data_IF_410679785920
#
_entry.id   IF_410679785920
#
_cell.length_a   1.000
_cell.length_b   1.000
_cell.length_c   1.000
_cell.angle_alpha   90.00
_cell.angle_beta   90.00
_cell.angle_gamma   90.00
#
_symmetry.space_group_name_H-M   'P 1'
#
loop_
_entity.id
_entity.type
_entity.pdbx_description
1 polymer ?
#
# COMPACT_ATOMS: atom_id res chain seq x y z
N UNK A 1 -28.47 -13.97 -22.66
CA UNK A 1 -27.41 -13.35 -21.00
C UNK A 1 -26.47 -14.05 -20.91
N UNK A 2 -25.44 -13.30 -21.38
CA UNK A 2 -23.98 -13.75 -21.61
C UNK A 2 -23.41 -14.21 -19.89
N UNK A 3 -22.39 -15.52 -20.17
CA UNK A 3 -21.46 -15.46 -19.25
C UNK A 3 -20.40 -14.63 -19.28
N UNK A 4 -20.50 -13.13 -19.06
CA UNK A 4 -19.24 -12.31 -18.30
C UNK A 4 -19.86 -12.87 -16.78
N UNK A 5 -19.01 -14.22 -16.77
CA UNK A 5 -17.74 -14.61 -16.44
C UNK A 5 -17.32 -14.35 -15.18
N UNK A 6 -17.51 -15.09 -14.22
CA UNK A 6 -16.94 -15.34 -12.64
C UNK A 6 -15.60 -14.81 -12.77
N UNK A 7 -14.64 -15.30 -13.49
CA UNK A 7 -13.22 -15.08 -14.13
C UNK A 7 -13.03 -13.41 -13.53
N UNK A 8 -14.14 -12.62 -14.27
CA UNK A 8 -13.81 -11.23 -14.71
C UNK A 8 -14.47 -10.50 -13.26
N UNK A 9 -14.94 -11.05 -12.51
CA UNK A 9 -15.67 -10.83 -11.32
C UNK A 9 -14.62 -11.28 -9.94
N UNK A 10 -13.75 -12.43 -10.35
CA UNK A 10 -12.30 -12.49 -9.33
C UNK A 10 -11.81 -11.73 -9.38
N UNK A 11 -11.28 -11.48 -11.17
CA UNK A 11 -10.04 -10.59 -10.89
C UNK A 11 -10.05 -9.43 -10.49
N UNK A 12 -11.25 -8.47 -10.97
CA UNK A 12 -11.54 -6.80 -10.69
C UNK A 12 -11.64 -7.10 -8.99
N UNK A 13 -12.04 -7.98 -8.11
CA UNK A 13 -12.27 -8.62 -6.60
C UNK A 13 -10.73 -8.28 -6.49
N UNK A 14 -9.67 -9.39 -6.62
CA UNK A 14 -8.47 -9.27 -6.28
C UNK A 14 -7.68 -8.23 -6.52
N UNK A 15 -8.18 -7.30 -7.34
CA UNK A 15 -7.82 -5.84 -7.69
C UNK A 15 -8.04 -4.83 -6.64
N UNK A 16 -9.06 -5.05 -5.86
CA UNK A 16 -9.67 -4.03 -5.04
C UNK A 16 -9.14 -4.46 -3.82
N UNK A 17 -8.54 -6.16 -3.58
CA UNK A 17 -7.82 -6.28 -2.24
C UNK A 17 -6.90 -5.82 -1.67
N UNK A 18 -5.47 -6.18 -3.64
CA UNK A 18 -4.28 -5.86 -3.25
C UNK A 18 -3.95 -4.53 -1.99
N UNK A 19 -4.97 -2.87 -2.56
CA UNK A 19 -4.41 -2.11 -1.67
C UNK A 19 -4.53 -2.08 -0.46
N UNK A 20 -5.92 -2.58 -0.07
CA UNK A 20 -6.32 -2.98 0.81
C UNK A 20 -4.98 -3.76 1.74
N UNK A 21 -4.43 -4.89 1.30
CA UNK A 21 -3.83 -5.69 1.50
C UNK A 21 -1.67 -5.17 1.92
N UNK A 22 -2.04 -4.41 0.73
CA UNK A 22 -0.30 -3.25 0.85
C UNK A 22 -0.66 -2.44 2.00
N UNK A 23 -1.81 -1.89 2.24
CA UNK A 23 -2.48 -0.62 3.14
C UNK A 23 -1.82 -1.34 4.65
N UNK A 24 -2.87 -2.63 4.70
CA UNK A 24 -2.66 -3.26 6.11
C UNK A 24 -1.36 -3.74 6.39
N UNK A 25 -0.68 -4.35 5.72
CA UNK A 25 0.49 -4.42 5.85
C UNK A 25 1.32 -3.99 5.93
N UNK A 26 1.68 -2.59 5.39
CA UNK A 26 2.33 -1.62 6.30
C UNK A 26 2.00 -0.82 7.29
N UNK A 27 0.77 -0.65 7.91
CA UNK A 27 -0.42 -0.22 9.11
C UNK A 27 0.67 -1.25 9.95
N UNK A 28 0.46 -2.57 9.87
CA UNK A 28 0.89 -3.72 10.65
C UNK A 28 2.62 -3.22 11.46
N UNK A 29 3.39 -3.12 10.11
CA UNK A 29 5.13 -3.12 10.48
C UNK A 29 5.15 -1.55 10.96
N UNK A 30 4.63 -0.43 10.54
CA UNK A 30 4.43 0.75 11.43
C UNK A 30 4.07 0.62 12.71
N UNK A 31 3.45 0.15 13.26
CA UNK A 31 2.81 0.35 14.37
C UNK A 31 3.67 -0.43 15.29
N UNK A 32 4.00 -1.82 14.65
CA UNK A 32 5.03 -2.64 15.51
C UNK A 32 6.42 -1.73 15.77
N UNK A 33 6.78 -1.13 14.56
CA UNK A 33 7.93 -0.02 14.59
C UNK A 33 7.82 1.66 16.12
N UNK A 34 6.57 1.69 16.57
CA UNK A 34 5.96 2.31 16.86
C UNK A 34 6.43 1.40 18.66
N UNK A 35 6.08 0.73 18.62
CA UNK A 35 6.42 0.14 20.11
C UNK A 35 7.72 0.13 20.69
N UNK A 36 8.27 -0.66 19.41
CA UNK A 36 10.17 -0.45 19.94
C UNK A 36 11.16 0.94 19.67
N UNK A 37 10.30 1.69 19.03
CA UNK A 37 10.72 3.38 19.01
C UNK A 37 10.31 3.88 20.69
N UNK A 38 9.17 3.44 21.05
CA UNK A 38 8.71 3.79 22.25
C UNK A 38 9.75 3.78 23.75
N UNK A 39 10.21 2.55 23.52
CA UNK A 39 11.40 1.89 24.70
C UNK A 39 12.48 2.41 24.46
N UNK A 40 13.17 2.90 23.22
CA UNK A 40 14.95 3.55 23.27
C UNK A 40 15.06 4.09 23.84
N UNK A 41 16.21 4.39 24.80
CA UNK A 41 16.60 5.09 25.69
C UNK A 41 17.09 6.76 25.11
N UNK A 42 16.86 7.75 25.90
CA UNK A 42 17.15 8.87 25.59
C UNK A 42 18.34 9.09 26.04
N UNK A 43 18.71 9.93 24.30
CA UNK A 43 20.25 10.65 24.93
C UNK A 43 21.42 10.01 23.90
N UNK A 44 21.25 8.94 23.07
CA UNK A 44 22.05 8.47 22.49
C UNK A 44 21.65 8.64 21.02
N UNK A 45 23.29 8.90 20.47
CA UNK A 45 23.40 9.36 18.94
C UNK A 45 22.27 8.12 17.88
N UNK A 46 22.55 7.28 18.14
CA UNK A 46 21.83 6.00 17.89
C UNK A 46 20.19 6.40 18.35
N UNK A 47 19.58 6.68 18.86
CA UNK A 47 18.47 6.99 19.44
C UNK A 47 17.91 7.97 18.12
N UNK A 48 18.49 9.18 18.31
CA UNK A 48 17.75 10.47 16.94
C UNK A 48 18.09 9.52 15.64
N UNK A 49 19.25 8.93 15.13
CA UNK A 49 19.36 8.13 13.87
C UNK A 49 17.66 6.81 13.90
N UNK A 50 17.53 6.76 14.89
CA UNK A 50 16.50 5.76 14.74
C UNK A 50 14.91 6.65 14.70
N UNK A 51 14.70 7.86 15.47
CA UNK A 51 14.11 8.68 15.42
C UNK A 51 13.40 9.06 14.08
N UNK A 52 14.80 9.94 13.15
CA UNK A 52 14.74 10.00 12.19
C UNK A 52 14.33 9.08 11.29
N UNK A 53 14.73 8.04 10.89
CA UNK A 53 14.42 6.93 10.22
C UNK A 53 13.07 6.64 10.35
N UNK A 54 12.27 6.35 11.70
CA UNK A 54 10.94 5.86 11.26
C UNK A 54 9.98 7.73 11.13
N UNK A 55 10.47 8.60 11.31
CA UNK A 55 9.61 9.92 10.74
C UNK A 55 9.93 9.79 9.27
N UNK A 56 10.62 9.62 8.38
CA UNK A 56 11.11 9.05 7.06
C UNK A 56 10.22 7.78 6.67
N UNK A 57 9.96 6.66 7.63
CA UNK A 57 8.98 5.80 7.41
C UNK A 57 7.51 6.47 7.27
N UNK A 58 7.23 7.13 8.10
CA UNK A 58 5.90 7.82 8.35
C UNK A 58 5.61 8.29 7.20
N UNK A 59 6.12 9.42 6.94
CA UNK A 59 6.14 9.91 5.38
C UNK A 59 5.67 8.96 4.33
N UNK A 60 6.73 7.76 4.33
CA UNK A 60 6.34 6.72 3.44
C UNK A 60 5.42 6.20 3.31
N UNK A 61 4.72 6.08 4.38
CA UNK A 61 2.98 5.32 5.29
C UNK A 61 2.11 6.04 4.02
N UNK A 62 2.66 7.85 4.72
CA UNK A 62 1.38 8.56 4.37
C UNK A 62 1.18 8.79 2.95
N UNK A 63 2.32 8.45 1.84
CA UNK A 63 2.24 8.65 0.72
C UNK A 63 1.40 7.44 -0.23
N UNK A 64 2.09 5.77 0.66
CA UNK A 64 1.75 4.70 0.25
C UNK A 64 -0.28 4.66 0.55
N UNK A 65 -0.45 5.45 1.57
CA UNK A 65 -2.18 5.80 1.63
C UNK A 65 -2.49 6.02 0.92
N UNK A 66 -2.11 7.87 0.55
CA UNK A 66 -2.50 8.48 -0.19
C UNK A 66 -2.61 7.97 -1.67
N UNK A 67 -1.76 7.48 -2.43
CA UNK A 67 -1.55 6.74 -3.67
C UNK A 67 -2.96 5.58 -3.52
N UNK A 68 -2.84 4.68 -2.64
CA UNK A 68 -3.54 3.76 -2.78
C UNK A 68 -4.78 4.05 -2.79
N UNK A 69 -5.44 5.02 -1.75
CA UNK A 69 -7.01 5.69 -1.74
C UNK A 69 -7.35 6.39 -3.19
N UNK A 70 -6.10 7.08 -3.99
CA UNK A 70 -6.26 7.63 -4.95
C UNK A 70 -6.71 6.27 -6.37
N UNK A 71 -5.99 5.22 -6.08
CA UNK A 71 -5.91 3.80 -6.81
C UNK A 71 -7.64 3.14 -6.45
N UNK A 72 -8.09 3.41 -5.52
CA UNK A 72 -8.99 2.89 -5.12
C UNK A 72 -10.16 3.42 -5.75
N UNK A 73 -10.28 4.61 -5.71
CA UNK A 73 -11.35 5.77 -5.79
C UNK A 73 -11.65 5.44 -7.13
N UNK A 74 -10.25 5.75 -8.32
CA UNK A 74 -10.26 5.40 -9.58
C UNK A 74 -11.17 4.34 -9.49
N UNK A 75 -10.45 2.93 -8.91
CA UNK A 75 -11.10 1.84 -9.58
C UNK A 75 -12.74 1.81 -9.11
N UNK A 76 -12.86 2.45 -7.95
CA UNK A 76 -14.75 2.81 -7.84
C UNK A 76 -15.72 3.16 -8.25
N UNK A 77 -15.07 4.43 -9.47
CA UNK A 77 -15.95 5.13 -9.85
C UNK A 77 -16.04 4.40 -11.60
N UNK A 78 -14.37 3.89 -12.13
CA UNK A 78 -15.00 3.17 -12.86
C UNK A 78 -15.90 1.78 -13.34
N UNK A 79 -15.64 1.52 -11.87
CA UNK A 79 -17.22 0.25 -11.76
C UNK A 79 -18.51 0.71 -11.48
N UNK A 80 -18.47 2.23 -11.12
CA UNK A 80 -20.23 2.64 -10.81
C UNK A 80 -20.63 3.16 -11.92
N UNK A 81 -19.57 3.70 -12.99
CA UNK A 81 -20.17 4.52 -14.42
C UNK A 81 -20.56 3.54 -15.75
N UNK A 82 -20.33 2.25 -15.30
CA UNK A 82 -19.96 1.39 -16.53
C UNK A 82 -20.52 -0.04 -16.29
N UNK A 83 -22.07 -0.21 -16.33
CA UNK A 83 -22.41 -1.37 -16.17
C UNK A 83 -22.89 -1.71 -18.20
N UNK A 84 -22.88 -0.67 -18.84
CA UNK A 84 -23.26 -1.23 -20.51
C UNK A 84 -22.12 -0.75 -21.22
N UNK A 85 -20.59 -0.35 -21.17
CA UNK A 85 -20.19 0.25 -21.78
C UNK A 85 -18.54 -0.95 -22.30
N UNK A 86 -18.90 -1.10 -23.64
CA UNK A 86 -17.89 -1.91 -24.26
C UNK A 86 -16.43 -1.59 -23.69
N UNK A 87 -15.71 -0.25 -23.37
CA UNK A 87 -14.75 0.53 -22.94
C UNK A 87 -14.50 0.05 -21.32
N UNK A 88 -15.43 -0.20 -21.02
CA UNK A 88 -14.77 -0.78 -19.48
C UNK A 88 -14.14 -1.59 -19.02
N UNK A 89 -13.52 -2.29 -19.70
CA UNK A 89 -12.65 -3.61 -19.39
C UNK A 89 -11.10 -2.64 -19.98
N UNK A 90 -11.00 -1.81 -21.03
CA UNK A 90 -10.35 -1.42 -21.43
C UNK A 90 -9.38 -0.27 -20.16
N UNK A 91 -10.36 0.09 -19.41
CA UNK A 91 -10.05 1.16 -18.89
C UNK A 91 -9.36 0.79 -17.49
N UNK A 92 -10.17 -0.11 -17.39
CA UNK A 92 -9.55 -1.32 -16.14
C UNK A 92 -8.57 -1.78 -16.20
N UNK A 93 -8.10 -1.86 -17.94
CA UNK A 93 -6.59 -3.01 -18.04
C UNK A 93 -5.59 -1.53 -17.91
N UNK A 94 -5.88 -0.09 -18.70
CA UNK A 94 -5.22 0.80 -18.48
C UNK A 94 -4.84 1.34 -16.65
N UNK A 95 -6.16 0.95 -15.64
CA UNK A 95 -5.78 1.39 -14.59
C UNK A 95 -4.24 0.64 -14.14
N UNK A 96 -4.93 -0.75 -14.33
CA UNK A 96 -3.68 -1.89 -14.15
C UNK A 96 -2.21 -1.87 -14.56
N UNK A 97 -2.74 -1.65 -15.64
CA UNK A 97 -1.26 -1.60 -16.64
C UNK A 97 0.18 -0.70 -15.96
N UNK A 98 -0.55 0.49 -15.31
CA UNK A 98 0.07 1.55 -15.40
C UNK A 98 0.51 2.12 -14.06
N UNK A 99 -0.61 2.24 -13.63
CA UNK A 99 -0.88 2.43 -11.62
C UNK A 99 -0.95 1.68 -10.46
N UNK A 100 -1.47 0.53 -10.82
CA UNK A 100 -1.08 -0.65 -9.95
C UNK A 100 0.06 -1.59 -10.37
N UNK A 101 0.78 -1.63 -10.75
CA UNK A 101 2.50 -2.16 -10.89
C UNK A 101 3.69 -0.84 -10.20
N UNK A 102 2.79 0.49 -10.06
CA UNK A 102 3.42 1.32 -9.66
C UNK A 102 3.30 1.45 -8.25
N UNK A 103 1.95 1.46 -7.75
CA UNK A 103 1.82 1.08 -6.47
C UNK A 103 2.11 -0.16 -5.73
N UNK A 104 2.26 -1.12 -6.56
CA UNK A 104 2.59 -2.79 -5.79
C UNK A 104 3.89 -2.11 -5.23
N UNK A 105 4.81 -1.54 -6.31
CA UNK A 105 6.56 -1.30 -5.87
C UNK A 105 6.39 -0.24 -4.91
N UNK A 106 5.82 1.02 -4.95
CA UNK A 106 5.90 1.51 -3.90
C UNK A 106 5.58 1.38 -2.65
N UNK A 107 4.30 0.43 -2.26
CA UNK A 107 4.18 -0.56 -1.21
C UNK A 107 4.86 -1.64 -0.55
N UNK A 108 5.93 -2.45 -2.05
CA UNK A 108 6.79 -3.28 -1.31
C UNK A 108 7.82 -2.46 -0.81
N UNK A 109 8.43 -1.47 -1.40
CA UNK A 109 9.73 -0.50 -0.70
C UNK A 109 8.81 0.00 0.45
N UNK A 110 8.07 0.28 0.40
CA UNK A 110 7.23 0.77 1.80
C UNK A 110 7.57 -0.08 2.85
N UNK A 111 6.87 -1.54 2.46
CA UNK A 111 7.19 -2.76 3.67
C UNK A 111 8.40 -2.81 4.00
N UNK A 112 9.03 -2.89 3.10
CA UNK A 112 10.83 -3.34 3.24
C UNK A 112 11.52 -2.14 3.67
N UNK A 113 10.95 -1.09 3.47
CA UNK A 113 11.87 0.08 4.48
C UNK A 113 11.02 0.29 6.15
N UNK A 114 10.33 -0.52 6.52
CA UNK A 114 9.51 -0.69 7.84
C UNK A 114 10.27 -1.66 8.37
N UNK A 115 10.52 -2.75 7.64
CA UNK A 115 11.37 -4.44 7.85
C UNK A 115 12.79 -4.20 8.10
N UNK A 116 13.70 -3.30 7.31
CA UNK A 116 14.40 -2.76 7.75
C UNK A 116 14.99 -2.00 8.98
N UNK A 117 13.62 -1.45 9.31
CA UNK A 117 13.69 -0.34 10.55
C UNK A 117 13.69 -1.05 11.63
N UNK A 118 12.78 -1.93 11.58
CA UNK A 118 12.34 -2.63 12.67
C UNK A 118 13.52 -3.88 12.90
N UNK A 119 14.04 -4.41 12.03
CA UNK A 119 15.21 -4.95 11.95
C UNK A 119 16.91 -4.51 12.74
N UNK A 120 16.88 -3.29 12.53
CA UNK A 120 17.75 -2.38 12.68
C UNK A 120 17.31 -2.27 14.45
N UNK A 121 15.94 -1.69 14.60
CA UNK A 121 15.69 -1.65 15.95
C UNK A 121 15.88 -3.12 17.23
N UNK A 122 15.54 -4.44 16.40
CA UNK A 122 15.85 -5.19 16.77
C UNK A 122 17.48 -5.74 17.09
N UNK A 123 18.47 -5.01 16.72
CA UNK A 123 20.19 -5.30 16.63
C UNK A 123 20.40 -4.73 17.79
N UNK A 124 19.73 -3.61 18.23
CA UNK A 124 20.09 -1.97 18.96
C UNK A 124 19.78 -2.65 20.88
#
# INVERSE_FOLDING_TARGET
MTALSKETLEYQRAIIELPRFVMSGVAIFATAASFFIRDLPEGQIQSMLMKFLYIVGMVLTLLTFSYGFKLSTGLVNVMRSSPSNENASSQIDQLIAGDYRTFSWIGAVCILSWVVVIFLMALC
#
